data_IF_139928336885
#
_entry.id   IF_139928336885
#
_cell.length_a   1.000
_cell.length_b   1.000
_cell.length_c   1.000
_cell.angle_alpha   90.00
_cell.angle_beta   90.00
_cell.angle_gamma   90.00
#
_symmetry.space_group_name_H-M   'P 1'
#
loop_
_entity.id
_entity.type
_entity.pdbx_description
1 polymer ?
#
# COMPACT_ATOMS: atom_id res chain seq x y z
N UNK A 1 -6.13 1.00 30.77
CA UNK A 1 -6.79 -0.59 30.22
C UNK A 1 -5.62 -1.47 29.99
N UNK A 2 -5.18 -1.43 28.92
CA UNK A 2 -4.25 -2.34 27.98
C UNK A 2 -3.26 -3.37 29.41
N UNK A 3 -2.64 -2.06 30.11
CA UNK A 3 -1.79 -2.77 31.33
C UNK A 3 -2.68 -3.76 32.09
N UNK A 4 -3.60 -3.19 32.38
CA UNK A 4 -4.58 -4.09 33.51
C UNK A 4 -5.04 -4.96 33.25
N UNK A 5 -5.44 -5.42 32.02
CA UNK A 5 -5.88 -6.21 31.54
C UNK A 5 -4.73 -7.72 31.04
N UNK A 6 -3.54 -7.13 30.95
CA UNK A 6 -2.42 -8.38 31.04
C UNK A 6 -1.94 -8.51 31.54
N UNK A 7 -1.77 -8.23 33.31
CA UNK A 7 -1.64 -9.07 34.18
C UNK A 7 -3.04 -9.46 34.70
N UNK A 8 -4.35 -9.75 34.12
CA UNK A 8 -5.34 -9.88 34.76
C UNK A 8 -5.68 -11.62 34.13
N UNK A 9 -4.98 -11.80 32.51
CA UNK A 9 -5.61 -13.10 32.41
C UNK A 9 -6.90 -12.72 31.22
N UNK A 10 -6.72 -11.10 31.31
CA UNK A 10 -8.82 -10.89 30.34
C UNK A 10 -8.06 -10.32 29.24
N UNK A 11 -7.04 -11.02 28.64
CA UNK A 11 -6.11 -10.15 27.13
C UNK A 11 -7.09 -10.73 26.16
N UNK A 12 -7.80 -12.56 26.46
CA UNK A 12 -8.26 -13.29 25.61
C UNK A 12 -9.90 -12.73 25.40
N UNK A 13 -10.67 -11.67 26.02
CA UNK A 13 -11.45 -11.14 25.47
C UNK A 13 -11.94 -10.37 24.12
N UNK A 14 -12.54 -11.47 23.27
CA UNK A 14 -12.41 -11.16 21.46
C UNK A 14 -13.22 -9.17 21.36
N UNK A 15 -14.05 -8.87 22.32
CA UNK A 15 -14.89 -7.81 22.61
C UNK A 15 -13.32 -6.39 22.56
N UNK A 16 -12.78 -6.83 24.17
CA UNK A 16 -11.76 -6.27 24.48
C UNK A 16 -10.98 -6.05 23.82
N UNK A 17 -10.00 -7.01 22.99
CA UNK A 17 -9.56 -6.96 21.57
C UNK A 17 -9.87 -6.02 20.69
N UNK A 18 -11.13 -6.63 19.91
CA UNK A 18 -11.26 -5.58 19.10
C UNK A 18 -11.64 -3.67 19.16
N UNK A 19 -12.03 -3.64 20.47
CA UNK A 19 -11.99 -1.99 20.90
C UNK A 19 -10.76 -1.70 21.51
N UNK A 20 -9.46 -2.40 21.69
CA UNK A 20 -8.29 -1.60 21.90
C UNK A 20 -7.40 -1.62 20.48
N UNK A 21 -7.98 -2.54 19.68
CA UNK A 21 -7.44 -2.03 18.46
C UNK A 21 -7.57 -0.76 17.94
N UNK A 22 -9.38 -0.75 17.43
CA UNK A 22 -10.04 -0.03 17.06
C UNK A 22 -10.20 1.10 17.37
N UNK A 23 -10.06 1.46 18.45
CA UNK A 23 -9.75 3.00 19.35
C UNK A 23 -8.96 3.67 18.98
N UNK A 24 -7.55 2.90 19.02
CA UNK A 24 -6.28 3.65 18.30
C UNK A 24 -6.61 4.06 16.79
N UNK A 25 -7.49 2.91 15.95
CA UNK A 25 -7.01 3.78 14.29
C UNK A 25 -8.07 4.41 14.33
N UNK A 26 -9.21 4.62 14.67
CA UNK A 26 -10.51 5.58 14.78
C UNK A 26 -9.75 7.09 15.27
N UNK A 27 -8.56 6.55 16.12
CA UNK A 27 -8.22 8.16 16.55
C UNK A 27 -7.33 8.83 15.42
N UNK A 28 -6.58 7.83 14.45
CA UNK A 28 -6.31 8.49 14.15
C UNK A 28 -6.62 9.45 12.53
N UNK A 29 -8.30 9.31 12.50
CA UNK A 29 -8.52 10.19 11.68
C UNK A 29 -8.51 9.58 10.18
N UNK A 30 -8.22 8.54 10.20
CA UNK A 30 -7.76 7.74 8.78
C UNK A 30 -9.54 7.63 8.21
N UNK A 31 -9.93 8.15 7.09
CA UNK A 31 -11.26 7.50 6.46
C UNK A 31 -11.37 6.27 5.66
N UNK A 32 -10.33 5.62 5.37
CA UNK A 32 -10.56 4.52 4.72
C UNK A 32 -9.45 3.54 5.64
N UNK A 33 -9.56 2.16 6.39
CA UNK A 33 -8.98 1.23 6.89
C UNK A 33 -8.98 0.18 7.01
N UNK A 34 -7.46 -0.60 6.15
CA UNK A 34 -7.67 -2.08 5.70
C UNK A 34 -6.87 -3.13 7.03
N UNK A 35 -7.51 -3.89 7.69
CA UNK A 35 -6.83 -4.50 8.85
C UNK A 35 -6.19 -6.02 8.38
N UNK A 36 -4.97 -5.86 8.31
CA UNK A 36 -4.25 -7.57 8.41
C UNK A 36 -4.37 -8.29 9.70
N UNK A 37 -5.36 -9.02 9.50
CA UNK A 37 -5.71 -10.08 10.65
C UNK A 37 -4.85 -11.64 10.58
N UNK A 38 -3.95 -11.28 11.20
CA UNK A 38 -2.94 -12.79 11.15
C UNK A 38 -3.52 -14.10 11.64
N UNK A 39 -2.97 -15.28 10.97
CA UNK A 39 -4.20 -16.25 11.34
C UNK A 39 -2.85 -17.67 11.78
N UNK A 40 -2.84 -18.40 12.33
CA UNK A 40 -1.61 -19.67 12.84
C UNK A 40 -0.94 -19.41 14.01
N UNK A 41 0.20 -20.83 14.25
CA UNK A 41 0.56 -20.65 15.23
C UNK A 41 1.48 -19.71 15.51
N UNK A 42 1.94 -18.77 14.62
CA UNK A 42 2.41 -17.51 14.93
C UNK A 42 1.69 -15.74 15.54
N UNK A 43 0.42 -16.17 15.19
CA UNK A 43 -0.49 -15.47 15.54
C UNK A 43 -1.49 -14.91 16.54
N UNK A 44 -2.05 -14.11 16.95
CA UNK A 44 -2.65 -14.07 18.50
C UNK A 44 -4.09 -14.40 18.46
N UNK A 45 -4.27 -14.53 17.17
CA UNK A 45 -5.43 -15.54 16.23
C UNK A 45 -4.37 -17.54 15.77
N UNK A 46 -5.21 -17.91 16.83
CA UNK A 46 -4.56 -19.55 16.05
C UNK A 46 -5.63 -20.00 15.09
N UNK A 47 -7.20 -19.70 15.02
CA UNK A 47 -7.72 -20.53 14.18
C UNK A 47 -8.17 -19.18 13.37
N UNK A 48 -9.27 -20.13 12.37
CA UNK A 48 -9.32 -19.09 10.87
C UNK A 48 -10.79 -18.81 11.47
N UNK A 49 -11.73 -19.59 12.52
CA UNK A 49 -12.92 -19.11 13.01
C UNK A 49 -12.76 -17.55 13.41
N UNK A 50 -11.80 -17.72 14.52
CA UNK A 50 -11.71 -17.09 16.00
C UNK A 50 -11.26 -15.38 14.68
N UNK A 51 -10.43 -15.55 13.65
CA UNK A 51 -9.77 -14.55 13.06
C UNK A 51 -10.79 -14.02 12.57
N UNK A 52 -11.50 -14.61 11.80
CA UNK A 52 -13.17 -14.17 11.14
C UNK A 52 -13.65 -13.36 12.00
N UNK A 53 -13.87 -14.18 13.30
CA UNK A 53 -15.04 -12.95 14.05
C UNK A 53 -14.31 -12.01 14.31
N UNK A 54 -12.81 -12.06 14.99
CA UNK A 54 -11.99 -10.58 15.41
C UNK A 54 -12.27 -9.76 14.17
N UNK A 55 -12.06 -10.04 12.78
CA UNK A 55 -11.74 -9.23 11.45
C UNK A 55 -13.34 -8.71 11.22
N UNK A 56 -14.80 -9.22 11.79
CA UNK A 56 -15.98 -9.07 11.34
C UNK A 56 -16.48 -8.01 12.15
N UNK A 57 -16.10 -8.29 13.25
CA UNK A 57 -15.92 -7.86 14.79
C UNK A 57 -15.27 -6.07 14.60
N UNK A 58 -14.64 -6.07 14.11
CA UNK A 58 -13.72 -4.81 14.13
C UNK A 58 -13.97 -3.84 12.94
N UNK A 59 -14.42 -4.55 11.74
CA UNK A 59 -15.29 -3.95 10.32
C UNK A 59 -16.82 -3.36 10.96
N UNK A 60 -17.47 -4.22 11.24
CA UNK A 60 -18.18 -3.22 12.16
C UNK A 60 -18.20 -2.28 13.03
N UNK A 61 -17.35 -2.20 13.99
CA UNK A 61 -17.08 -1.04 14.93
C UNK A 61 -16.83 0.19 13.86
N UNK A 62 -15.91 -0.18 13.00
CA UNK A 62 -15.32 1.00 12.17
C UNK A 62 -16.71 1.54 11.22
N UNK A 63 -17.42 0.48 10.65
CA UNK A 63 -18.84 1.00 9.80
C UNK A 63 -19.32 1.86 10.80
N UNK A 64 -19.62 1.40 12.23
CA UNK A 64 -20.52 2.26 13.12
C UNK A 64 -19.79 3.78 13.63
N UNK A 65 -18.70 3.83 13.49
CA UNK A 65 -17.90 5.00 13.14
C UNK A 65 -17.53 5.55 12.04
N UNK A 66 -18.51 5.31 10.92
CA UNK A 66 -18.42 6.26 9.12
C UNK A 66 -17.14 5.54 9.04
N UNK A 67 -16.69 5.42 9.17
CA UNK A 67 -15.45 4.48 7.98
C UNK A 67 -15.46 3.57 7.44
N UNK A 68 -14.30 3.55 6.31
CA UNK A 68 -14.72 2.01 5.07
C UNK A 68 -13.39 1.10 5.53
N UNK A 69 -14.11 0.39 5.60
CA UNK A 69 -13.42 -0.69 6.51
C UNK A 69 -13.52 -2.42 5.21
N UNK A 70 -11.96 -3.05 5.49
CA UNK A 70 -11.88 -4.07 5.18
C UNK A 70 -11.12 -4.57 6.03
N UNK A 71 -11.03 -6.16 6.56
CA UNK A 71 -9.99 -6.95 6.95
C UNK A 71 -9.71 -7.98 6.28
N UNK A 72 -8.40 -8.53 5.75
CA UNK A 72 -7.41 -9.68 4.88
C UNK A 72 -7.22 -10.24 6.40
N UNK A 73 -7.24 -11.94 5.76
CA UNK A 73 -6.72 -12.68 7.02
C UNK A 73 -5.46 -13.00 6.97
N UNK A 74 -4.71 -13.16 6.80
CA UNK A 74 -2.91 -13.17 6.43
C UNK A 74 -2.45 -14.60 7.09
N UNK A 75 -1.80 -15.66 6.72
CA UNK A 75 -1.18 -16.56 7.12
C UNK A 75 0.08 -16.18 8.36
N UNK A 76 0.33 -16.97 9.49
CA UNK A 76 1.24 -16.50 10.10
C UNK A 76 2.03 -18.10 11.19
N UNK A 77 1.63 -19.20 10.29
CA UNK A 77 2.29 -20.49 10.65
C UNK A 77 3.97 -20.37 10.25
N UNK A 78 4.24 -19.61 9.44
CA UNK A 78 5.64 -19.49 9.29
C UNK A 78 6.11 -17.98 9.49
N UNK A 79 7.09 -17.39 9.56
CA UNK A 79 7.65 -16.27 9.36
C UNK A 79 7.71 -15.38 8.16
N UNK A 80 7.01 -14.46 7.59
CA UNK A 80 7.02 -13.44 6.70
C UNK A 80 8.05 -13.74 5.94
N UNK A 81 8.39 -13.85 4.70
CA UNK A 81 10.27 -13.23 4.09
C UNK A 81 10.96 -14.21 4.32
N UNK A 82 12.33 -13.66 4.47
CA UNK A 82 13.43 -15.06 4.82
C UNK A 82 13.89 -14.41 6.74
N UNK A 83 13.91 -13.30 6.72
CA UNK A 83 14.46 -12.87 8.03
C UNK A 83 13.59 -12.35 8.94
N UNK A 84 14.06 -12.35 9.97
CA UNK A 84 13.24 -12.17 11.53
C UNK A 84 14.09 -11.48 12.37
N UNK A 85 14.02 -10.23 12.57
CA UNK A 85 14.74 -9.28 13.49
C UNK A 85 14.68 -8.15 12.70
N UNK A 86 15.03 -6.85 13.17
CA UNK A 86 14.85 -5.65 13.04
C UNK A 86 15.76 -4.70 11.68
N UNK A 87 16.63 -5.01 12.23
CA UNK A 87 17.91 -4.48 10.49
C UNK A 87 17.56 -5.69 9.37
N UNK A 88 17.79 -6.74 9.27
CA UNK A 88 17.30 -7.64 8.55
C UNK A 88 16.21 -7.58 7.80
N UNK A 89 14.73 -7.24 8.36
CA UNK A 89 13.65 -6.87 7.79
C UNK A 89 13.84 -5.80 7.23
N UNK A 90 14.78 -4.96 7.83
CA UNK A 90 14.90 -3.25 7.14
C UNK A 90 15.37 -3.78 6.01
N UNK A 91 16.59 -4.40 5.89
CA UNK A 91 17.03 -4.61 4.43
C UNK A 91 16.42 -5.72 3.75
N UNK A 92 15.20 -6.20 4.05
CA UNK A 92 14.58 -7.55 3.42
C UNK A 92 12.92 -6.21 2.66
N UNK A 93 12.67 -5.69 2.99
CA UNK A 93 11.62 -4.27 2.90
C UNK A 93 12.45 -3.84 1.77
N UNK A 94 13.49 -3.87 1.92
CA UNK A 94 14.28 -2.46 1.10
C UNK A 94 14.72 -3.17 -0.76
N UNK A 95 15.08 -4.53 -0.19
CA UNK A 95 14.84 -5.94 -1.44
C UNK A 95 13.37 -5.98 -2.32
N UNK A 96 12.72 -6.13 -1.08
CA UNK A 96 10.93 -5.95 -2.31
C UNK A 96 10.79 -5.09 -2.62
N UNK A 97 11.01 -3.73 -1.98
CA UNK A 97 10.69 -2.58 -2.59
C UNK A 97 11.73 -2.94 -4.49
N UNK A 98 13.00 -3.34 -4.11
CA UNK A 98 14.18 -3.03 -5.22
C UNK A 98 13.86 -4.25 -6.20
N UNK A 99 12.63 -5.15 -5.81
CA UNK A 99 12.23 -6.32 -6.93
C UNK A 99 12.79 -7.57 -6.81
N UNK A 100 13.28 -7.97 -5.74
CA UNK A 100 14.42 -8.89 -5.18
C UNK A 100 14.00 -9.32 -3.54
N UNK A 101 13.18 -8.79 -3.46
CA UNK A 101 12.31 -9.27 -2.09
C UNK A 101 11.59 -10.70 -2.17
N UNK A 102 11.23 -11.44 -0.97
CA UNK A 102 10.15 -12.71 -1.71
C UNK A 102 9.05 -12.09 -1.77
N UNK A 103 8.34 -13.29 -2.44
CA UNK A 103 6.80 -13.44 -3.35
C UNK A 103 5.94 -13.16 -1.85
N UNK A 104 6.06 -13.67 -1.43
CA UNK A 104 5.18 -13.65 0.16
C UNK A 104 5.04 -12.21 0.41
N UNK A 105 6.48 -11.44 1.18
CA UNK A 105 6.11 -10.27 1.27
C UNK A 105 5.53 -9.07 -0.08
N UNK A 106 5.41 -9.37 -0.82
CA UNK A 106 4.92 -8.82 -2.33
C UNK A 106 3.77 -9.05 -2.64
N UNK A 107 3.17 -10.23 -2.30
CA UNK A 107 1.82 -10.48 -2.50
C UNK A 107 1.13 -10.37 -1.21
N UNK A 108 1.60 -9.67 0.17
CA UNK A 108 0.43 -9.53 1.17
C UNK A 108 0.07 -7.80 0.91
N UNK A 109 1.58 -7.26 1.08
CA UNK A 109 1.81 -5.96 0.75
C UNK A 109 0.98 -5.40 -0.83
N UNK A 110 1.27 -5.71 -1.85
CA UNK A 110 0.47 -5.58 -2.50
C UNK A 110 -1.24 -6.07 -2.52
N UNK A 111 -1.60 -7.15 -1.85
CA UNK A 111 -2.78 -7.41 -1.71
C UNK A 111 -3.88 -6.50 -0.70
N UNK A 112 -2.39 -5.57 0.34
CA UNK A 112 -3.67 -4.77 1.20
C UNK A 112 -3.79 -3.10 0.68
N UNK A 113 -2.76 -3.40 -0.66
CA UNK A 113 -2.63 -1.75 -1.23
C UNK A 113 -4.01 -1.66 -2.33
N UNK A 114 -3.98 -3.18 -2.63
CA UNK A 114 -4.77 -3.05 -3.93
C UNK A 114 -6.31 -2.93 -3.21
N UNK A 115 -6.83 -3.28 -2.18
CA UNK A 115 -7.99 -3.12 -1.06
C UNK A 115 -7.63 -1.62 -0.27
N UNK A 116 -6.83 -1.32 -0.46
CA UNK A 116 -6.61 0.51 0.11
C UNK A 116 -7.75 0.98 -0.98
N UNK A 117 -7.18 1.11 -2.16
CA UNK A 117 -7.48 1.73 -3.19
C UNK A 117 -8.64 1.28 -4.31
N UNK A 118 -9.41 0.07 -3.95
CA UNK A 118 -10.62 -0.36 -4.21
C UNK A 118 -11.82 0.54 -2.93
N UNK A 119 -11.47 0.40 -1.87
CA UNK A 119 -12.17 1.52 -0.67
C UNK A 119 -11.92 2.85 -1.26
N UNK A 120 -10.84 3.34 -1.81
CA UNK A 120 -10.96 4.92 -2.17
C UNK A 120 -11.59 4.83 -3.43
N UNK A 121 -12.37 4.06 -4.07
CA UNK A 121 -13.26 4.15 -5.47
C UNK A 121 -12.29 4.97 -6.50
N UNK A 122 -10.91 4.38 -6.29
CA UNK A 122 -9.91 4.84 -7.23
C UNK A 122 -9.74 3.74 -8.39
N UNK A 123 -9.97 2.31 -8.22
CA UNK A 123 -10.11 1.19 -8.92
C UNK A 123 -11.40 0.64 -8.65
N UNK A 124 -12.03 -0.39 -9.58
CA UNK A 124 -13.17 -1.35 -9.51
C UNK A 124 -12.90 -2.80 -9.19
N UNK A 125 -11.79 -3.76 -9.52
CA UNK A 125 -11.17 -5.06 -9.44
C UNK A 125 -9.85 -4.68 -9.32
N UNK A 126 -9.57 -5.82 -8.64
CA UNK A 126 -8.73 -6.34 -8.02
C UNK A 126 -7.45 -6.92 -8.97
N UNK A 127 -7.91 -7.93 -9.74
CA UNK A 127 -6.97 -8.75 -10.35
C UNK A 127 -6.20 -7.82 -11.64
N UNK A 128 -7.40 -7.05 -12.00
CA UNK A 128 -7.10 -5.72 -12.65
C UNK A 128 -5.87 -5.29 -12.65
N UNK A 129 -6.09 -4.58 -11.20
CA UNK A 129 -4.49 -4.18 -10.84
C UNK A 129 -3.31 -4.74 -10.33
N UNK A 130 -3.45 -5.89 -9.82
CA UNK A 130 -2.39 -6.78 -9.73
C UNK A 130 -1.66 -7.09 -10.91
N UNK A 131 -2.15 -7.49 -11.58
CA UNK A 131 -1.59 -8.12 -13.37
C UNK A 131 -0.89 -6.64 -14.34
N UNK A 132 -1.65 -5.75 -14.37
CA UNK A 132 -1.55 -4.41 -15.22
C UNK A 132 -0.51 -3.79 -14.59
N UNK A 133 -0.45 -3.63 -13.22
CA UNK A 133 -0.27 -2.16 -12.75
C UNK A 133 1.05 -1.96 -11.97
N UNK A 134 0.73 -3.10 -10.68
CA UNK A 134 1.84 -4.04 -10.16
C UNK A 134 3.14 -4.48 -10.48
N UNK A 135 3.03 -5.49 -11.20
CA UNK A 135 3.90 -6.56 -11.62
C UNK A 135 4.80 -5.61 -12.85
N UNK A 136 3.97 -5.05 -13.55
CA UNK A 136 4.50 -4.19 -14.86
C UNK A 136 5.29 -3.00 -14.20
N UNK A 137 5.03 -2.38 -13.29
CA UNK A 137 6.14 -1.42 -12.63
C UNK A 137 7.46 -1.74 -12.22
N UNK A 138 7.11 -3.02 -11.75
CA UNK A 138 8.91 -3.82 -10.65
C UNK A 138 9.07 -4.54 -12.12
N UNK A 139 8.37 -5.12 -13.05
CA UNK A 139 9.24 -5.06 -14.20
C UNK A 139 10.18 -3.64 -15.03
N UNK A 140 9.69 -2.51 -14.61
CA UNK A 140 10.58 -1.47 -15.35
C UNK A 140 11.89 -1.65 -14.75
N UNK A 141 11.90 -1.60 -13.35
CA UNK A 141 13.43 -1.83 -12.42
C UNK A 141 13.42 -2.63 -12.04
N UNK A 142 13.20 -3.83 -12.91
CA UNK A 142 14.04 -4.93 -13.29
C UNK A 142 15.00 -5.27 -14.65
N UNK A 143 14.61 -4.33 -15.19
CA UNK A 143 15.69 -4.14 -17.01
C UNK A 143 16.01 -2.96 -17.07
N UNK A 144 15.28 -2.03 -16.86
CA UNK A 144 16.10 -0.76 -16.61
C UNK A 144 16.69 -0.23 -15.07
N UNK A 145 18.20 0.64 -15.01
CA UNK A 145 18.19 0.91 -14.33
C UNK A 145 18.62 2.87 -14.81
N UNK A 146 18.10 3.65 -14.52
CA UNK A 146 18.50 5.04 -14.57
C UNK A 146 19.21 5.68 -13.93
N UNK A 147 19.73 6.49 -14.59
CA UNK A 147 21.29 7.49 -14.26
C UNK A 147 20.79 8.46 -13.10
N UNK A 148 21.76 9.24 -12.44
CA UNK A 148 21.46 9.21 -11.36
C UNK A 148 20.78 10.77 -11.79
N UNK A 149 19.96 11.63 -11.33
CA UNK A 149 19.37 12.92 -12.04
C UNK A 149 19.09 12.06 -13.08
N UNK A 150 18.35 11.64 -13.66
CA UNK A 150 17.60 11.29 -14.65
C UNK A 150 16.27 11.54 -14.59
N UNK A 151 15.40 12.54 -15.21
CA UNK A 151 13.61 12.85 -15.05
C UNK A 151 12.94 12.05 -15.75
N UNK A 152 11.81 12.03 -14.99
CA UNK A 152 10.84 10.61 -15.80
C UNK A 152 9.92 11.77 -15.07
N UNK A 153 8.66 11.51 -16.55
CA UNK A 153 7.62 11.77 -16.52
C UNK A 153 6.58 10.49 -16.33
N UNK A 154 5.41 10.21 -15.49
CA UNK A 154 4.73 9.46 -15.68
C UNK A 154 3.14 9.96 -15.97
N UNK A 155 2.79 10.02 -17.21
CA UNK A 155 1.27 10.61 -17.98
C UNK A 155 -0.11 9.20 -17.26
N UNK A 156 -0.95 10.00 -16.84
CA UNK A 156 -1.64 9.34 -17.02
C UNK A 156 -1.64 8.13 -15.58
N UNK A 157 -0.73 9.47 -14.17
CA UNK A 157 -0.49 7.94 -13.02
C UNK A 157 -1.70 7.13 -12.62
N UNK A 158 -2.60 7.73 -12.31
CA UNK A 158 -3.75 7.39 -11.76
C UNK A 158 -3.46 7.26 -10.69
N UNK A 159 -3.57 6.29 -9.85
CA UNK A 159 -3.04 5.87 -8.37
C UNK A 159 -1.77 6.36 -7.96
N UNK A 160 -1.14 6.60 -9.21
CA UNK A 160 0.80 6.61 -8.20
C UNK A 160 1.39 5.69 -9.08
N UNK A 161 1.10 4.54 -9.80
CA UNK A 161 1.38 4.15 -10.68
C UNK A 161 1.91 4.13 -12.63
N UNK A 162 3.02 4.16 -12.60
CA UNK A 162 4.31 3.18 -12.13
C UNK A 162 5.19 4.04 -11.09
N UNK A 163 4.94 5.67 -11.41
CA UNK A 163 5.42 6.45 -10.59
C UNK A 163 5.75 6.17 -8.96
N UNK A 164 4.96 6.10 -8.49
CA UNK A 164 5.46 6.25 -6.87
C UNK A 164 6.14 4.90 -6.57
N UNK A 165 5.87 3.78 -7.25
CA UNK A 165 7.12 2.59 -6.90
C UNK A 165 8.27 3.12 -7.62
N UNK A 166 8.36 3.28 -8.67
CA UNK A 166 9.81 3.90 -9.39
C UNK A 166 10.55 4.84 -8.48
N UNK A 167 9.82 6.19 -7.86
CA UNK A 167 10.10 6.80 -7.59
C UNK A 167 11.06 6.68 -5.70
N UNK A 168 10.20 5.14 -5.25
CA UNK A 168 10.76 4.61 -3.94
C UNK A 168 12.41 3.70 -4.46
N UNK A 169 12.18 3.44 -5.75
CA UNK A 169 13.44 2.49 -6.41
C UNK A 169 14.72 2.76 -6.53
N UNK A 170 14.27 4.34 -7.10
CA UNK A 170 15.62 5.25 -7.68
C UNK A 170 14.95 6.83 -6.70
N UNK A 171 15.29 6.84 -5.68
CA UNK A 171 15.90 8.17 -4.79
C UNK A 171 16.36 9.14 -5.48
N UNK A 172 16.93 8.85 -6.06
CA UNK A 172 18.44 9.87 -6.95
C UNK A 172 17.67 10.19 -8.30
N UNK A 173 16.43 10.03 -8.71
CA UNK A 173 15.62 10.16 -10.04
C UNK A 173 14.41 11.35 -10.20
N UNK A 174 14.37 11.81 -10.64
CA UNK A 174 13.20 13.16 -10.66
C UNK A 174 12.19 12.21 -11.05
N UNK A 175 11.17 12.38 -10.54
CA UNK A 175 9.77 11.85 -11.31
C UNK A 175 8.56 12.40 -10.98
N UNK A 176 8.11 13.26 -12.10
CA UNK A 176 7.19 14.16 -12.60
C UNK A 176 5.57 13.27 -12.93
N UNK A 177 4.65 13.23 -12.02
CA UNK A 177 3.42 12.36 -11.63
C UNK A 177 2.21 13.08 -12.22
N UNK A 178 1.88 13.25 -13.37
CA UNK A 178 0.67 13.91 -13.81
C UNK A 178 -0.50 13.17 -14.06
N UNK A 179 -2.02 14.05 -14.02
CA UNK A 179 -3.30 13.20 -14.31
C UNK A 179 -3.98 14.22 -14.51
N UNK A 180 -5.21 13.98 -15.50
CA UNK A 180 -5.93 15.11 -15.72
C UNK A 180 -7.47 15.19 -14.63
N UNK A 181 -7.29 13.78 -14.05
CA UNK A 181 -8.09 14.44 -13.13
C UNK A 181 -7.26 14.75 -11.47
N UNK A 182 -7.82 15.95 -10.46
CA UNK A 182 -7.36 15.65 -9.64
C UNK A 182 -7.59 15.19 -8.28
N UNK A 183 -8.44 14.80 -8.42
CA UNK A 183 -8.94 13.30 -7.19
C UNK A 183 -7.94 12.91 -7.31
N UNK A 184 -7.01 12.12 -8.40
CA UNK A 184 -6.70 11.08 -8.30
C UNK A 184 -5.08 11.59 -8.11
N UNK A 185 -4.64 12.91 -8.40
CA UNK A 185 -3.61 13.13 -8.12
C UNK A 185 -3.50 13.90 -6.75
N UNK A 186 -4.38 14.53 -6.57
CA UNK A 186 -4.51 14.54 -4.72
C UNK A 186 -3.71 13.12 -3.72
N UNK A 187 -4.67 12.45 -4.09
CA UNK A 187 -4.12 10.82 -3.51
C UNK A 187 -2.69 10.69 -3.98
N UNK A 188 -1.95 10.70 -5.13
CA UNK A 188 -0.50 10.35 -5.37
C UNK A 188 0.08 11.51 -4.32
N UNK A 189 -0.55 12.86 -3.83
CA UNK A 189 0.55 13.59 -3.75
C UNK A 189 0.29 13.50 -2.18
N UNK A 190 -0.49 12.88 -1.40
CA UNK A 190 -0.83 12.50 -0.02
C UNK A 190 0.25 11.28 0.54
N UNK A 191 0.15 9.97 -0.80
CA UNK A 191 1.07 9.11 -0.46
C UNK A 191 2.33 9.88 -0.48
N UNK A 192 2.91 10.32 -1.79
CA UNK A 192 4.55 10.47 -1.73
C UNK A 192 4.67 11.49 -0.53
N UNK A 193 3.64 12.55 0.02
CA UNK A 193 3.91 13.17 1.35
C UNK A 193 4.12 12.23 2.15
N UNK A 194 3.49 10.94 2.51
CA UNK A 194 3.87 10.42 3.84
C UNK A 194 4.33 9.53 3.87
N UNK A 195 5.05 9.09 2.60
CA UNK A 195 6.65 8.31 2.82
C UNK A 195 7.98 8.94 2.50
N UNK A 196 7.66 10.64 2.50
CA UNK A 196 8.72 11.21 2.50
C UNK A 196 9.75 11.16 1.25
N UNK A 197 8.66 11.09 0.11
CA UNK A 197 9.23 10.96 -0.80
C UNK A 197 10.11 12.94 -1.19
N UNK A 198 11.37 13.01 -1.70
CA UNK A 198 11.32 14.05 -2.11
C UNK A 198 11.69 14.17 -3.51
N UNK A 199 11.64 12.96 -3.86
CA UNK A 199 11.92 13.38 -5.71
C UNK A 199 10.58 12.89 -6.28
N UNK A 200 9.78 13.27 -5.88
CA UNK A 200 8.47 13.38 -6.29
C UNK A 200 7.69 14.65 -6.62
N UNK A 201 7.33 14.63 -7.90
CA UNK A 201 6.56 16.47 -8.04
C UNK A 201 4.85 15.86 -8.53
N UNK A 202 4.09 16.47 -8.49
CA UNK A 202 2.94 16.14 -9.09
C UNK A 202 1.80 17.36 -9.29
N UNK A 203 1.31 17.15 -10.62
CA UNK A 203 0.64 18.15 -11.19
C UNK A 203 -0.78 17.47 -11.66
N UNK A 204 -1.99 18.22 -11.15
CA UNK A 204 -3.62 17.89 -12.39
C UNK A 204 -3.17 18.64 -13.25
N UNK A 205 -2.71 18.32 -14.29
CA UNK A 205 -2.58 18.44 -15.74
C UNK A 205 -2.47 17.48 -16.91
N UNK A 206 -3.30 18.42 -18.08
CA UNK A 206 -2.91 17.52 -19.20
C UNK A 206 -1.04 17.57 -19.74
N UNK A 207 -1.03 16.09 -20.38
CA UNK A 207 -0.10 15.86 -20.67
C UNK A 207 0.58 16.54 -21.88
N UNK A 208 -0.46 17.26 -22.72
CA UNK A 208 0.05 18.38 -24.00
C UNK A 208 0.00 19.98 -23.13
N UNK A 209 0.21 20.26 -22.09
CA UNK A 209 0.45 20.93 -21.31
C UNK A 209 1.36 21.16 -20.81
N UNK A 210 2.20 20.54 -20.63
CA UNK A 210 4.05 20.01 -19.76
C UNK A 210 5.07 20.65 -21.33
N UNK A 211 5.42 22.09 -20.57
CA UNK A 211 6.35 22.62 -21.02
C UNK A 211 7.66 22.27 -20.67
N UNK A 212 7.86 21.16 -20.14
CA UNK A 212 8.93 20.54 -19.58
C UNK A 212 9.54 19.41 -20.26
N UNK A 213 11.25 19.49 -20.25
CA UNK A 213 12.05 18.23 -21.45
C UNK A 213 12.33 17.04 -20.19
N UNK A 214 11.69 15.90 -20.41
CA UNK A 214 11.87 14.54 -19.62
C UNK A 214 12.90 13.18 -20.47
N UNK A 215 13.80 13.00 -20.08
CA UNK A 215 14.44 11.71 -20.59
C UNK A 215 13.91 10.84 -20.51
N UNK A 216 12.95 10.33 -19.89
CA UNK A 216 11.75 9.11 -19.82
C UNK A 216 10.52 9.40 -19.89
N UNK A 217 9.45 9.15 -20.59
CA UNK A 217 8.43 8.81 -20.06
C UNK A 217 7.70 7.92 -20.31
N UNK A 218 7.50 7.43 -19.11
CA UNK A 218 6.35 6.62 -19.05
C UNK A 218 4.38 6.78 -19.14
N UNK A 219 3.99 5.99 -19.58
CA UNK A 219 2.32 6.13 -19.70
C UNK A 219 1.91 4.73 -19.60
N UNK A 220 0.33 4.62 -18.94
CA UNK A 220 -0.28 3.60 -19.29
C UNK A 220 -1.44 3.84 -20.28
N UNK A 221 -1.69 3.99 -21.24
CA UNK A 221 -2.90 4.10 -22.23
C UNK A 221 -2.68 2.85 -23.30
N UNK A 222 -3.25 2.26 -23.72
CA UNK A 222 -4.13 1.51 -25.25
C UNK A 222 -4.94 2.60 -25.39
N UNK A 223 -4.78 3.29 -25.85
CA UNK A 223 -6.06 4.67 -26.46
C UNK A 223 -5.65 5.13 -27.78
N UNK A 224 -6.22 4.49 -29.16
CA UNK A 224 -5.74 5.64 -30.29
C UNK A 224 -5.38 6.72 -30.08
N UNK A 225 -4.39 7.41 -30.23
CA UNK A 225 -4.46 8.43 -30.59
C UNK A 225 -4.79 9.07 -31.79
N UNK A 226 -5.89 9.79 -32.11
CA UNK A 226 -6.82 10.60 -32.76
C UNK A 226 -5.62 11.66 -33.37
#
# INVERSE_FOLDING_TARGET
>A
MYALRDVTATVNSMPLIASSIMSKKLASGADIIVLDVKVGDGAFMKTTEDAKTLARLMVEIGKLANKKMIAVLTNMDEPLGHYVGNAHEIHEAVQTLLGKGPEDINHIASTLVAHLLMQSNIYQDFDQFFERHVLHSLGIAKIMNFEEGTKVLDVGTGGGFPGIPLAILFPKVDFFLVDSIGKKIKVVREVAQELGLKNVRTAHERAENINEKFDFVVSRAVTRMR
#
